data_IF_419641615004
#
_entry.id   IF_419641615004
#
_cell.length_a   1.000
_cell.length_b   1.000
_cell.length_c   1.000
_cell.angle_alpha   90.00
_cell.angle_beta   90.00
_cell.angle_gamma   90.00
#
_symmetry.space_group_name_H-M   'P 1'
#
loop_
_entity.id
_entity.type
_entity.pdbx_description
1 polymer ?
#
# COMPACT_ATOMS: atom_id res chain seq x y z
N UNK A 1 35.55 17.24 15.24
CA UNK A 1 34.52 18.48 14.53
C UNK A 1 33.06 18.14 15.09
N UNK A 2 32.28 18.56 14.35
CA UNK A 2 30.56 18.70 14.65
C UNK A 2 30.29 17.21 15.19
N UNK A 3 30.40 16.41 14.88
CA UNK A 3 30.04 14.68 15.36
C UNK A 3 30.36 14.76 16.57
N UNK A 4 31.90 14.75 17.28
CA UNK A 4 32.32 14.67 18.44
C UNK A 4 31.82 15.67 19.09
N UNK A 5 31.43 17.08 19.09
CA UNK A 5 30.79 18.06 19.93
C UNK A 5 29.36 17.35 20.32
N UNK A 6 28.61 17.13 19.07
CA UNK A 6 27.28 16.67 19.54
C UNK A 6 26.83 15.24 19.87
N UNK A 7 27.69 14.47 19.78
CA UNK A 7 27.87 13.00 21.14
C UNK A 7 28.46 13.05 21.88
N UNK A 8 29.12 14.36 22.44
CA UNK A 8 29.80 14.17 23.70
C UNK A 8 31.07 13.41 23.56
N UNK A 9 31.57 12.62 22.38
CA UNK A 9 32.62 11.77 22.29
C UNK A 9 33.69 12.30 21.94
N UNK A 10 35.23 11.85 22.29
CA UNK A 10 36.75 12.39 22.04
C UNK A 10 36.78 12.35 20.23
N UNK A 11 37.62 12.96 19.57
CA UNK A 11 37.99 13.04 18.23
C UNK A 11 38.23 11.72 17.55
N UNK A 12 39.30 10.69 18.45
CA UNK A 12 39.98 9.82 18.03
C UNK A 12 38.83 8.91 17.94
N UNK A 13 37.90 8.55 19.24
CA UNK A 13 36.84 7.68 19.08
C UNK A 13 35.89 7.30 18.04
N UNK A 14 35.96 8.91 17.72
CA UNK A 14 34.68 8.91 16.30
C UNK A 14 34.97 9.01 14.87
N UNK A 15 36.53 9.25 14.89
CA UNK A 15 37.22 9.14 13.98
C UNK A 15 37.75 7.83 13.67
N UNK A 16 37.52 6.60 14.78
CA UNK A 16 37.66 5.20 14.76
C UNK A 16 36.13 4.73 14.09
N UNK A 17 34.93 5.23 14.68
CA UNK A 17 33.94 4.65 14.45
C UNK A 17 33.53 4.85 12.96
N UNK A 18 34.18 5.96 12.33
CA UNK A 18 33.46 6.54 11.29
C UNK A 18 34.72 5.86 10.32
N UNK A 19 35.80 5.58 10.88
CA UNK A 19 36.59 4.81 10.04
C UNK A 19 35.83 3.37 9.38
N UNK A 20 35.63 3.05 10.49
CA UNK A 20 35.09 1.19 10.13
C UNK A 20 33.70 1.60 9.17
N UNK A 21 32.98 2.33 9.99
CA UNK A 21 31.73 2.34 8.97
C UNK A 21 31.77 2.67 7.57
N UNK A 22 32.83 3.27 7.31
CA UNK A 22 33.69 3.80 6.05
C UNK A 22 34.15 2.15 5.34
N UNK A 23 34.79 1.86 5.82
CA UNK A 23 35.74 0.58 5.48
C UNK A 23 34.89 -0.68 5.03
N UNK A 24 33.82 -0.46 5.84
CA UNK A 24 32.56 -1.53 5.39
C UNK A 24 30.89 -0.81 4.96
N UNK A 25 31.84 0.21 4.08
CA UNK A 25 30.89 0.60 3.03
C UNK A 25 29.21 1.59 3.68
N UNK A 26 29.10 1.19 4.97
CA UNK A 26 27.89 1.97 5.79
C UNK A 26 27.55 3.26 5.69
N UNK A 27 28.76 4.18 5.51
CA UNK A 27 28.92 5.43 4.93
C UNK A 27 30.50 6.01 3.60
N UNK A 28 29.95 6.40 3.03
CA UNK A 28 30.73 7.11 1.85
C UNK A 28 31.32 8.57 2.28
N UNK A 29 32.27 9.17 1.74
CA UNK A 29 32.92 10.78 2.10
C UNK A 29 32.53 11.66 0.66
N UNK A 30 32.20 12.05 0.74
CA UNK A 30 32.07 13.34 -0.49
C UNK A 30 33.30 14.06 -1.03
N UNK A 31 33.71 14.77 -1.92
CA UNK A 31 35.15 15.92 -2.02
C UNK A 31 35.17 16.38 -0.82
N UNK A 32 33.86 16.70 -0.48
CA UNK A 32 33.71 18.19 0.64
C UNK A 32 34.10 17.51 1.74
N UNK A 33 34.62 16.18 1.93
CA UNK A 33 34.74 15.61 3.67
C UNK A 33 33.26 15.27 4.35
N UNK A 34 32.39 15.52 3.82
CA UNK A 34 30.57 15.70 4.68
C UNK A 34 30.63 14.11 3.98
N UNK A 35 30.06 13.54 5.51
CA UNK A 35 29.67 11.32 5.54
C UNK A 35 28.43 11.65 4.63
N UNK A 36 28.40 10.43 3.98
CA UNK A 36 26.67 10.55 3.28
C UNK A 36 26.50 9.03 3.63
N UNK A 37 25.53 8.35 3.49
CA UNK A 37 25.19 6.93 3.59
C UNK A 37 25.75 6.26 3.20
N UNK A 38 26.08 5.16 2.41
CA UNK A 38 26.79 4.02 1.84
C UNK A 38 26.33 3.45 1.42
N UNK A 39 26.56 2.48 0.11
CA UNK A 39 25.96 1.84 -0.47
C UNK A 39 25.27 0.13 0.27
N UNK A 40 25.68 -0.12 1.33
CA UNK A 40 25.71 -0.84 2.31
C UNK A 40 24.88 -1.44 3.20
N UNK A 41 23.97 0.41 3.70
CA UNK A 41 23.23 0.76 4.14
C UNK A 41 21.64 0.09 2.93
N UNK A 42 21.89 0.47 1.97
CA UNK A 42 20.76 0.20 0.59
C UNK A 42 20.34 -0.91 0.93
N UNK A 43 21.47 -2.32 0.29
CA UNK A 43 21.79 -3.30 0.19
C UNK A 43 21.10 -4.33 1.63
N UNK A 44 21.05 -3.38 3.05
CA UNK A 44 20.84 -4.19 3.83
C UNK A 44 19.21 -3.84 4.02
N UNK A 45 19.01 -2.72 3.55
CA UNK A 45 17.33 -2.16 3.56
C UNK A 45 16.68 -3.06 2.99
N UNK A 46 17.24 -2.98 1.29
CA UNK A 46 16.69 -4.04 0.68
C UNK A 46 16.19 -5.38 0.76
N UNK A 47 17.48 -5.96 1.28
CA UNK A 47 17.02 -7.24 1.96
C UNK A 47 16.07 -7.54 3.04
N UNK A 48 16.42 -6.24 4.00
CA UNK A 48 14.99 -6.35 4.95
C UNK A 48 13.79 -5.96 4.52
N UNK A 49 13.68 -5.28 3.40
CA UNK A 49 12.24 -5.29 2.74
C UNK A 49 11.65 -6.24 2.07
N UNK A 50 12.83 -7.05 1.59
CA UNK A 50 12.05 -8.45 1.20
C UNK A 50 11.55 -9.72 1.62
N UNK A 51 12.77 -9.58 2.96
CA UNK A 51 12.33 -10.84 3.81
C UNK A 51 11.16 -10.07 4.71
N UNK A 52 10.77 -8.65 5.09
CA UNK A 52 9.28 -8.04 5.38
C UNK A 52 8.52 -8.75 4.52
N UNK A 53 8.69 -8.65 2.94
CA UNK A 53 7.67 -8.57 2.13
C UNK A 53 7.37 -10.33 2.10
N UNK A 54 8.37 -11.09 1.71
CA UNK A 54 8.17 -12.94 2.05
C UNK A 54 6.68 -13.35 3.47
N UNK A 55 7.59 -12.46 4.31
CA UNK A 55 6.55 -13.17 5.85
C UNK A 55 5.40 -12.41 5.36
N UNK A 56 5.13 -11.34 4.68
CA UNK A 56 3.53 -10.93 4.96
C UNK A 56 2.92 -11.68 3.45
N UNK A 57 3.95 -11.94 2.63
CA UNK A 57 3.13 -13.16 1.79
C UNK A 57 2.82 -14.36 2.33
N UNK A 58 3.56 -14.97 3.28
CA UNK A 58 3.39 -16.35 3.53
C UNK A 58 2.48 -16.37 4.40
N UNK A 59 2.16 -15.60 5.42
CA UNK A 59 1.16 -14.86 6.05
C UNK A 59 -0.90 -14.22 5.65
N UNK A 60 -0.05 -14.26 4.67
CA UNK A 60 -1.21 -13.65 4.32
C UNK A 60 -2.02 -14.38 2.65
N UNK A 61 -1.26 -15.30 2.60
CA UNK A 61 -1.23 -16.15 1.20
C UNK A 61 -3.01 -17.11 1.63
N UNK A 62 -2.88 -18.30 2.42
CA UNK A 62 -4.31 -18.98 2.57
C UNK A 62 -5.48 -17.94 3.08
N UNK A 63 -4.98 -17.34 4.04
CA UNK A 63 -6.40 -16.14 3.92
C UNK A 63 -6.81 -15.92 2.62
N UNK A 64 -6.41 -15.57 1.73
CA UNK A 64 -6.56 -14.14 0.72
C UNK A 64 -6.75 -15.53 -0.11
N UNK A 65 -6.12 -16.48 -0.47
CA UNK A 65 -6.77 -17.82 -1.39
C UNK A 65 -7.97 -18.38 -0.72
N UNK A 66 -8.18 -18.28 0.42
CA UNK A 66 -10.19 -18.71 1.01
C UNK A 66 -10.86 -17.99 0.33
N UNK A 67 -10.18 -16.48 0.59
CA UNK A 67 -11.25 -15.30 -0.16
C UNK A 67 -11.46 -15.51 -1.61
N UNK A 68 -10.89 -15.45 -2.45
CA UNK A 68 -10.59 -15.71 -3.72
C UNK A 68 -11.24 -17.08 -4.37
N UNK A 69 -11.16 -17.87 -3.32
CA UNK A 69 -12.29 -19.38 -3.89
C UNK A 69 -13.64 -19.25 -3.63
N UNK A 70 -13.13 -18.41 -2.07
CA UNK A 70 -15.16 -18.73 -1.72
C UNK A 70 -16.01 -17.18 -2.79
N UNK A 71 -15.31 -16.24 -2.92
CA UNK A 71 -16.11 -15.48 -3.67
C UNK A 71 -15.53 -15.23 -5.06
N UNK A 72 -14.99 -16.07 -5.28
CA UNK A 72 -14.86 -16.07 -7.32
C UNK A 72 -14.20 -14.99 -7.29
N UNK A 73 -13.14 -14.60 -6.81
CA UNK A 73 -12.93 -13.13 -7.32
C UNK A 73 -11.19 -13.04 -6.79
N UNK A 74 -10.68 -12.27 -7.41
CA UNK A 74 -9.23 -11.80 -7.01
C UNK A 74 -8.82 -10.82 -5.69
N UNK A 75 -8.15 -11.87 -4.78
CA UNK A 75 -7.73 -11.04 -3.45
C UNK A 75 -5.96 -10.63 -4.07
N UNK A 76 -6.34 -9.41 -3.34
CA UNK A 76 -5.00 -8.69 -3.82
C UNK A 76 -4.65 -7.48 -2.35
N UNK A 77 -3.53 -7.82 -1.93
CA UNK A 77 -2.52 -7.12 -0.98
C UNK A 77 -1.51 -5.87 -1.78
N UNK A 78 -2.18 -4.87 -1.49
CA UNK A 78 -1.11 -3.60 -1.74
C UNK A 78 -1.07 -3.18 -0.48
N UNK A 79 0.53 -2.79 -0.60
CA UNK A 79 1.41 -2.09 0.47
C UNK A 79 0.87 -0.24 -0.01
N UNK A 80 1.30 0.72 0.64
CA UNK A 80 1.18 1.84 0.09
C UNK A 80 2.33 2.95 0.24
N UNK A 81 3.01 3.42 -0.64
CA UNK A 81 4.72 4.12 -0.43
C UNK A 81 3.92 5.42 -0.85
N UNK A 82 3.60 6.26 0.03
CA UNK A 82 2.90 7.61 -0.79
C UNK A 82 1.90 7.47 -1.16
N UNK A 83 1.75 7.59 -2.47
CA UNK A 83 0.58 7.65 -3.65
C UNK A 83 0.80 6.69 -4.24
N UNK A 84 1.84 5.36 -4.15
CA UNK A 84 2.02 4.06 -4.99
C UNK A 84 1.63 3.45 -4.20
N UNK A 85 1.00 2.25 -4.74
CA UNK A 85 0.04 0.86 -4.53
C UNK A 85 0.79 0.04 -4.53
N UNK A 86 2.10 -0.35 -4.13
CA UNK A 86 2.81 -1.42 -4.45
C UNK A 86 2.49 -2.82 -4.00
N UNK A 87 2.56 -3.20 -5.10
CA UNK A 87 1.71 -4.74 -5.20
C UNK A 87 2.87 -5.96 -4.43
N UNK A 88 2.07 -6.48 -3.36
CA UNK A 88 2.58 -7.16 -2.31
C UNK A 88 2.29 -8.62 -2.76
N UNK A 89 1.60 -9.25 -2.87
CA UNK A 89 0.68 -10.43 -3.13
C UNK A 89 -0.93 -10.32 -3.71
N UNK A 90 -0.88 -11.30 -4.33
CA UNK A 90 -2.36 -11.61 -5.53
C UNK A 90 -2.64 -13.22 -5.42
N UNK A 91 -4.04 -13.70 -5.32
CA UNK A 91 -4.32 -14.93 -5.44
C UNK A 91 -5.49 -14.97 -6.05
N UNK A 92 -5.55 -16.09 -6.85
CA UNK A 92 -6.79 -15.89 -8.03
C UNK A 92 -7.34 -17.29 -7.25
N UNK A 93 -8.70 -17.15 -8.01
CA UNK A 93 -9.53 -18.69 -7.32
C UNK A 93 -9.24 -19.73 -8.09
N UNK A 94 -9.17 -20.81 -7.62
CA UNK A 94 -8.06 -21.89 -8.46
C UNK A 94 -9.47 -22.67 -9.06
N UNK A 95 -10.54 -22.46 -9.14
CA UNK A 95 -11.72 -23.01 -9.92
C UNK A 95 -12.30 -22.47 -10.87
N UNK A 96 -11.84 -21.04 -10.94
CA UNK A 96 -12.75 -20.27 -12.22
C UNK A 96 -12.31 -20.13 -13.26
N UNK A 97 -13.31 -20.27 -14.23
CA UNK A 97 -13.54 -20.34 -15.34
C UNK A 97 -13.21 -18.80 -16.16
N UNK A 98 -13.31 -18.00 -15.28
CA UNK A 98 -13.01 -16.40 -15.47
C UNK A 98 -12.11 -15.48 -14.36
N UNK A 99 -11.58 -14.95 -14.93
CA UNK A 99 -10.62 -14.01 -13.94
C UNK A 99 -10.03 -12.78 -14.42
N UNK A 100 -10.46 -11.72 -13.43
CA UNK A 100 -9.84 -10.30 -13.73
C UNK A 100 -8.32 -10.28 -13.62
N UNK A 101 -7.54 -10.79 -14.67
CA UNK A 101 -6.06 -9.95 -14.48
C UNK A 101 -5.93 -8.65 -15.19
N UNK A 102 -5.06 -8.28 -14.13
CA UNK A 102 -4.15 -6.74 -14.21
C UNK A 102 -3.26 -7.12 -14.76
N UNK A 103 -3.36 -6.49 -15.97
CA UNK A 103 -1.57 -6.41 -16.49
C UNK A 103 -0.63 -5.23 -15.77
N UNK A 104 -1.06 -4.14 -15.18
CA UNK A 104 -0.31 -3.26 -14.75
C UNK A 104 -0.49 -3.08 -12.87
N UNK A 105 0.75 -2.72 -12.38
CA UNK A 105 0.98 -2.03 -10.78
C UNK A 105 0.37 -0.94 -10.80
N UNK A 106 0.44 -0.46 -11.98
CA UNK A 106 0.04 1.74 -11.53
C UNK A 106 -1.40 1.77 -11.41
N UNK A 107 -2.39 1.17 -10.95
CA UNK A 107 -3.70 1.94 -10.71
C UNK A 107 -4.04 3.81 -10.18
N UNK A 108 -4.62 4.12 -11.44
CA UNK A 108 -5.49 5.21 -10.90
C UNK A 108 -6.08 5.47 -9.65
N UNK A 109 -5.18 6.30 -8.72
CA UNK A 109 -5.58 6.31 -6.99
C UNK A 109 -7.69 7.14 -6.95
N UNK A 110 -7.77 7.33 -7.88
CA UNK A 110 -9.20 7.93 -8.10
C UNK A 110 -9.98 7.59 -8.12
N UNK A 111 -9.93 6.43 -9.14
CA UNK A 111 -11.02 5.16 -9.83
C UNK A 111 -10.62 4.06 -9.29
N UNK A 112 -9.87 3.53 -8.45
CA UNK A 112 -9.37 2.09 -7.94
C UNK A 112 -10.03 2.28 -6.65
N UNK A 113 -10.74 1.29 -6.17
CA UNK A 113 -11.25 0.68 -5.01
C UNK A 113 -9.99 1.01 -3.64
N UNK A 114 -8.22 0.55 -3.99
CA UNK A 114 -7.54 0.86 -3.01
C UNK A 114 -7.22 1.95 -2.99
N UNK A 115 -7.00 2.57 -4.41
CA UNK A 115 -6.37 3.89 -4.36
C UNK A 115 -7.74 4.88 -3.17
N UNK A 116 -8.76 4.76 -3.71
CA UNK A 116 -9.79 5.41 -3.42
C UNK A 116 -9.52 5.73 -1.74
N UNK A 117 -9.42 4.31 -1.26
CA UNK A 117 -9.07 4.39 0.34
C UNK A 117 -8.05 4.84 0.51
N UNK A 118 -6.66 4.80 -0.09
CA UNK A 118 -5.52 5.80 0.37
C UNK A 118 -6.06 7.35 0.05
N UNK A 119 -6.53 7.87 -0.93
CA UNK A 119 -6.63 9.18 -0.77
C UNK A 119 -7.76 9.62 -0.01
N UNK A 120 -9.03 8.96 0.84
CA UNK A 120 -9.62 9.10 1.62
C UNK A 120 -9.30 9.67 3.48
N UNK A 121 -7.68 8.76 3.26
CA UNK A 121 -6.84 8.88 4.52
C UNK A 121 -5.94 9.41 4.45
N UNK A 122 -5.43 10.00 3.68
CA UNK A 122 -4.46 11.07 3.35
C UNK A 122 -4.71 12.61 4.20
N UNK A 123 -4.02 13.13 4.65
CA UNK A 123 -4.12 14.64 5.47
C UNK A 123 -4.78 15.34 4.69
N UNK A 124 -5.42 16.90 4.65
CA UNK A 124 -6.31 17.55 3.83
C UNK A 124 -5.27 18.26 3.26
N UNK A 125 -4.10 18.16 3.55
CA UNK A 125 -2.65 19.46 2.79
C UNK A 125 -2.36 18.37 1.13
N UNK A 126 -2.31 17.72 1.13
CA UNK A 126 -1.58 16.24 0.38
C UNK A 126 -2.55 15.83 -0.23
N UNK A 127 -3.93 15.65 0.27
CA UNK A 127 -4.95 15.65 -0.71
C UNK A 127 -5.71 16.55 -2.05
N UNK A 128 -5.22 17.92 -1.08
CA UNK A 128 -6.15 19.22 -1.90
C UNK A 128 -4.86 19.14 -3.12
N UNK A 129 -3.44 19.16 -2.70
CA UNK A 129 -2.11 18.84 -3.72
C UNK A 129 -2.65 17.84 -4.93
N UNK A 130 -2.99 16.89 -4.09
CA UNK A 130 -3.39 15.73 -5.33
C UNK A 130 -4.35 15.89 -6.44
N UNK A 131 -5.60 16.21 -5.50
CA UNK A 131 -6.80 16.97 -6.13
C UNK A 131 -6.59 18.02 -7.04
N UNK A 132 -5.90 19.07 -7.09
CA UNK A 132 -5.67 20.17 -7.62
C UNK A 132 -4.94 19.72 -8.62
N UNK A 133 -3.48 19.04 -8.57
CA UNK A 133 -2.60 18.53 -9.82
C UNK A 133 -2.98 17.22 -10.89
N UNK A 134 -3.49 16.49 -10.06
CA UNK A 134 -4.09 15.04 -11.20
C UNK A 134 -5.01 15.31 -12.25
N UNK A 135 -4.87 14.79 -13.02
CA UNK A 135 -5.73 14.53 -13.97
C UNK A 135 -6.77 13.56 -13.48
N UNK A 136 -8.15 13.83 -14.29
CA UNK A 136 -8.85 12.21 -13.93
C UNK A 136 -9.82 11.94 -15.11
N UNK A 137 -9.30 11.63 -16.26
CA UNK A 137 -10.06 11.30 -17.48
C UNK A 137 -11.05 9.88 -16.88
N UNK A 138 -11.98 9.73 -17.64
CA UNK A 138 -12.90 8.94 -17.88
C UNK A 138 -12.07 7.27 -18.46
N UNK A 139 -12.84 6.79 -17.48
CA UNK A 139 -12.03 4.94 -18.17
C UNK A 139 -13.05 4.40 -18.65
N UNK A 140 -14.67 4.87 -18.19
CA UNK A 140 -15.90 4.59 -18.29
C UNK A 140 -16.73 5.36 -17.92
N UNK A 141 -17.89 4.81 -18.16
CA UNK A 141 -19.18 6.32 -17.96
C UNK A 141 -19.29 6.54 -16.62
N UNK A 142 -19.06 5.38 -15.89
CA UNK A 142 -19.11 5.43 -13.79
C UNK A 142 -17.63 5.98 -13.09
N UNK A 143 -16.68 6.19 -14.12
CA UNK A 143 -15.36 6.95 -13.62
C UNK A 143 -15.79 8.35 -12.95
N UNK A 144 -15.64 8.16 -11.61
CA UNK A 144 -15.51 10.02 -11.19
C UNK A 144 -14.48 10.90 -11.53
N UNK A 145 -15.19 11.85 -12.45
CA UNK A 145 -14.09 12.60 -12.80
C UNK A 145 -14.38 14.33 -12.25
N UNK A 146 -14.96 14.34 -11.12
CA UNK A 146 -14.70 15.92 -10.57
C UNK A 146 -14.92 15.79 -9.09
N UNK A 147 -13.82 17.04 -8.27
CA UNK A 147 -13.59 17.21 -7.40
C UNK A 147 -14.45 17.12 -6.54
N UNK A 148 -15.90 17.06 -6.83
CA UNK A 148 -16.62 17.30 -5.35
C UNK A 148 -17.25 15.54 -5.32
N UNK A 149 -17.28 14.91 -6.68
CA UNK A 149 -17.62 13.44 -6.60
C UNK A 149 -16.81 13.02 -5.76
N UNK A 150 -15.50 12.88 -6.23
CA UNK A 150 -14.32 12.47 -5.40
C UNK A 150 -14.41 12.67 -3.90
N UNK A 151 -14.58 13.72 -3.26
CA UNK A 151 -14.75 14.04 -2.09
C UNK A 151 -15.83 13.58 -1.15
N UNK A 152 -17.20 13.44 -1.58
CA UNK A 152 -17.99 13.04 -1.60
C UNK A 152 -17.86 11.18 -1.14
N UNK A 153 -17.59 10.97 -1.96
CA UNK A 153 -16.82 9.39 -2.21
C UNK A 153 -16.05 9.11 -1.32
N UNK A 154 -15.03 10.00 -0.91
CA UNK A 154 -13.85 10.15 0.04
C UNK A 154 -14.54 9.90 1.88
N UNK A 155 -15.45 10.95 1.79
CA UNK A 155 -16.09 10.98 3.26
C UNK A 155 -17.27 9.53 3.39
N UNK A 156 -17.67 9.09 2.42
CA UNK A 156 -18.69 8.07 2.57
C UNK A 156 -17.80 6.85 2.65
N UNK A 157 -16.60 6.79 2.21
CA UNK A 157 -15.20 5.39 2.64
C UNK A 157 -15.00 5.78 3.67
N UNK A 158 -14.88 7.10 4.59
CA UNK A 158 -14.35 7.54 6.28
C UNK A 158 -15.57 6.68 6.81
N UNK A 159 -16.63 7.03 6.13
CA UNK A 159 -18.03 7.06 7.40
C UNK A 159 -18.23 5.22 7.49
N UNK A 160 -17.98 4.67 5.93
CA UNK A 160 -18.45 3.11 5.69
C UNK A 160 -17.17 2.36 6.05
N UNK A 161 -15.94 2.85 6.37
CA UNK A 161 -14.68 1.92 6.71
C UNK A 161 -14.04 1.12 5.20
N UNK A 162 -14.58 1.41 4.38
CA UNK A 162 -13.92 0.26 3.14
C UNK A 162 -14.55 1.23 2.13
N UNK A 163 -13.68 1.09 0.78
CA UNK A 163 -13.80 1.66 -0.60
C UNK A 163 -14.55 0.54 -1.25
N UNK A 164 -15.65 1.25 -2.20
CA UNK A 164 -15.94 0.23 -3.39
C UNK A 164 -15.70 1.13 -4.75
N UNK A 165 -15.53 0.52 -5.80
CA UNK A 165 -15.60 0.93 -7.29
C UNK A 165 -16.59 -0.38 -7.88
N UNK A 166 -17.32 0.30 -8.63
CA UNK A 166 -18.30 -0.63 -10.01
C UNK A 166 -18.32 0.29 -11.16
N UNK A 167 -17.40 -0.96 -12.23
CA UNK A 167 -17.08 -0.49 -13.05
C UNK A 167 -16.45 1.40 -13.58
N UNK A 168 -15.72 1.78 -12.60
CA UNK A 168 -15.34 2.95 -12.59
C UNK A 168 -13.70 3.01 -13.13
N UNK A 169 -13.02 1.87 -13.82
CA UNK A 169 -11.44 1.66 -14.27
C UNK A 169 -11.98 1.01 -15.23
N UNK A 170 -12.78 -0.58 -15.49
CA UNK A 170 -13.10 -1.56 -16.15
C UNK A 170 -14.49 -1.69 -16.15
N UNK A 171 -15.52 -1.38 -17.62
CA UNK A 171 -16.70 -2.24 -17.14
C UNK A 171 -16.64 -3.42 -17.32
N UNK A 172 -17.83 -4.13 -16.20
CA UNK A 172 -18.12 -4.87 -15.82
C UNK A 172 -17.26 -5.94 -14.70
N UNK A 173 -16.19 -4.54 -14.09
CA UNK A 173 -15.36 -5.27 -12.86
C UNK A 173 -16.11 -4.27 -11.75
N UNK A 174 -15.55 -5.08 -10.70
CA UNK A 174 -15.95 -4.31 -9.26
C UNK A 174 -15.03 -4.89 -8.58
N UNK A 175 -14.32 -3.48 -7.48
CA UNK A 175 -13.47 -4.24 -6.31
C UNK A 175 -14.22 -3.79 -5.32
N UNK A 176 -14.03 -4.15 -3.99
CA UNK A 176 -14.05 -3.57 -2.50
C UNK A 176 -13.39 -3.74 -1.99
N UNK A 177 -12.31 -2.74 -1.32
CA UNK A 177 -11.16 -2.89 -0.93
C UNK A 177 -11.33 -2.33 0.82
N UNK A 178 -10.74 -3.12 1.70
CA UNK A 178 -10.70 -2.88 2.97
C UNK A 178 -8.93 -1.97 3.62
N UNK A 179 -9.06 -1.43 4.81
CA UNK A 179 -7.75 -0.86 5.55
C UNK A 179 -6.89 -2.08 6.06
N UNK A 180 -5.72 -2.16 6.22
CA UNK A 180 -4.77 -2.25 7.08
C UNK A 180 -3.77 -1.27 7.41
N UNK A 181 -4.08 -1.33 9.11
CA UNK A 181 -3.41 0.05 9.79
C UNK A 181 -2.33 -0.57 10.40
N UNK A 182 -1.19 0.40 10.44
CA UNK A 182 0.15 0.08 11.98
C UNK A 182 -0.32 -0.37 12.69
N UNK A 183 0.43 -1.18 13.07
CA UNK A 183 -0.10 -1.53 15.05
C UNK A 183 0.71 -0.42 15.77
N UNK A 184 1.65 -0.03 15.11
CA UNK A 184 2.64 1.13 16.12
C UNK A 184 1.99 2.97 16.26
N UNK A 185 1.86 3.18 15.08
CA UNK A 185 0.93 4.65 14.84
C UNK A 185 -0.19 4.81 14.68
N UNK A 186 -0.67 3.66 14.19
CA UNK A 186 -2.28 3.41 13.04
C UNK A 186 -2.40 4.86 12.12
N UNK A 187 -1.11 4.12 11.11
CA UNK A 187 -1.36 4.86 10.20
C UNK A 187 -1.62 3.77 8.69
N UNK A 188 -2.37 4.21 7.83
CA UNK A 188 -2.76 3.32 7.08
C UNK A 188 -1.74 2.80 6.34
N UNK A 189 -1.43 1.75 6.31
CA UNK A 189 -0.07 0.81 6.02
C UNK A 189 -0.23 0.00 4.58
N UNK A 190 -1.42 -0.41 4.56
CA UNK A 190 -1.96 -1.88 3.39
C UNK A 190 -3.21 -1.63 3.09
N UNK A 191 -3.90 -1.87 1.88
CA UNK A 191 -4.95 -2.23 1.35
C UNK A 191 -5.32 -3.72 1.28
N UNK A 192 -6.36 -4.50 1.83
CA UNK A 192 -6.50 -5.49 1.26
C UNK A 192 -7.81 -5.30 0.22
N UNK A 193 -7.85 -5.81 -0.75
CA UNK A 193 -9.04 -5.65 -2.10
C UNK A 193 -9.88 -6.91 -2.56
N UNK A 194 -10.77 -7.30 -3.01
CA UNK A 194 -11.26 -8.19 -3.85
C UNK A 194 -12.10 -7.53 -5.24
N UNK A 195 -11.47 -7.98 -6.18
CA UNK A 195 -12.31 -7.87 -7.88
C UNK A 195 -12.71 -8.79 -7.84
N UNK A 196 -13.69 -8.69 -9.04
CA UNK A 196 -14.34 -9.73 -9.84
C UNK A 196 -15.63 -8.95 -10.26
N UNK A 197 -16.50 -9.76 -11.10
CA UNK A 197 -17.35 -9.60 -12.24
C UNK A 197 -18.59 -8.61 -11.16
N UNK A 198 -18.73 -7.30 -12.07
CA UNK A 198 -19.43 -6.26 -10.94
C UNK A 198 -20.76 -6.99 -10.45
N UNK A 199 -21.71 -7.79 -11.23
CA UNK A 199 -22.67 -8.35 -10.66
C UNK A 199 -22.42 -9.42 -9.59
N UNK A 200 -21.17 -9.76 -9.56
CA UNK A 200 -20.89 -10.92 -8.27
C UNK A 200 -20.86 -10.23 -7.31
N UNK A 201 -20.01 -9.22 -7.28
CA UNK A 201 -19.35 -8.51 -6.09
C UNK A 201 -20.61 -7.14 -5.66
N UNK A 202 -20.73 -7.13 -6.36
CA UNK A 202 -22.58 -6.03 -5.79
C UNK A 202 -23.54 -6.80 -5.13
N UNK A 203 -23.60 -7.89 -5.70
CA UNK A 203 -24.77 -8.75 -5.06
C UNK A 203 -24.35 -9.57 -3.44
N UNK A 204 -23.22 -9.77 -3.95
CA UNK A 204 -22.29 -10.38 -2.27
C UNK A 204 -21.21 -9.08 -1.42
N UNK A 205 -21.61 -7.72 -1.81
CA UNK A 205 -21.04 -6.61 -1.26
C UNK A 205 -21.04 -6.73 0.91
N UNK A 206 -22.29 -7.00 1.28
CA UNK A 206 -22.96 -7.23 2.64
C UNK A 206 -21.93 -8.73 3.23
N UNK A 207 -21.79 -9.44 2.52
CA UNK A 207 -20.83 -10.59 2.83
C UNK A 207 -19.63 -10.55 2.83
N UNK A 208 -18.71 -9.71 1.46
CA UNK A 208 -17.19 -9.75 1.47
C UNK A 208 -17.01 -8.96 2.48
N UNK A 209 -17.55 -7.71 2.91
CA UNK A 209 -17.02 -6.62 3.56
C UNK A 209 -16.45 -6.89 4.77
N UNK A 210 -17.35 -7.60 5.86
CA UNK A 210 -17.07 -8.20 7.02
C UNK A 210 -15.71 -9.57 6.76
N UNK A 211 -16.00 -10.11 5.90
CA UNK A 211 -15.09 -11.24 5.74
C UNK A 211 -13.51 -10.96 5.35
N UNK A 212 -13.64 -9.48 4.64
CA UNK A 212 -12.40 -8.97 4.25
C UNK A 212 -11.51 -8.28 5.37
N UNK A 213 -12.88 -7.42 5.81
CA UNK A 213 -12.16 -7.09 7.34
C UNK A 213 -11.35 -7.63 8.55
N UNK A 214 -12.33 -8.94 8.27
CA UNK A 214 -11.93 -9.40 9.37
C UNK A 214 -10.33 -10.45 9.19
N UNK A 215 -9.88 -10.42 7.35
CA UNK A 215 -8.62 -11.08 7.47
C UNK A 215 -7.48 -9.64 7.63
N UNK A 216 -8.54 -8.65 6.86
CA UNK A 216 -7.70 -7.47 7.11
C UNK A 216 -6.64 -7.06 9.04
N UNK A 217 -7.69 -7.32 10.03
CA UNK A 217 -7.17 -7.29 11.05
C UNK A 217 -6.29 -8.62 11.76
N UNK A 218 -6.47 -9.46 11.12
CA UNK A 218 -5.88 -10.78 11.57
C UNK A 218 -4.57 -10.54 10.55
N UNK A 219 -4.15 -9.70 10.06
CA UNK A 219 -2.61 -9.23 8.69
C UNK A 219 -2.67 -8.11 9.90
N UNK A 220 -3.05 -7.28 10.55
CA UNK A 220 -2.60 -6.36 10.96
C UNK A 220 -1.93 -6.94 12.27
N UNK A 221 -2.73 -7.56 13.28
CA UNK A 221 -1.88 -8.00 14.15
C UNK A 221 -0.77 -9.30 14.19
N UNK A 222 -0.36 -9.83 13.16
CA UNK A 222 0.83 -10.56 13.01
C UNK A 222 1.71 -9.61 12.48
N UNK A 223 1.65 -8.44 11.76
CA UNK A 223 2.69 -7.59 10.98
C UNK A 223 2.98 -6.49 12.39
N UNK A 224 3.29 -7.04 12.70
CA UNK A 224 4.43 -6.17 13.74
C UNK A 224 5.39 -5.37 12.95
N UNK A 225 5.43 -3.90 11.99
CA UNK A 225 6.13 -3.03 11.58
C UNK A 225 5.84 -1.69 12.50
#
# INVERSE_FOLDING_TARGET
GQISTRLGLNKGTVHGILNTLHMNGYISQNSSGRYLLGAELFNKASLASDTKRSILIDRSHNYMQNLSDYFQGNCTLFRIDDLYLQLVHSTEPRNSTFVVRRANSNLPLYCSASGKLVLAHLRERPLNVYLKDAPFPAYTGTTRTTIDALQNEFEKIRAEGFSYENGELFEGVAALSVPIYSSKDNHLFATLSLTGMSVTIARRKKEIYPKLAEVARRLQQTINF
#
